data_IF_378181858821
#
_entry.id   IF_378181858821
#
_cell.length_a   1.000
_cell.length_b   1.000
_cell.length_c   1.000
_cell.angle_alpha   90.00
_cell.angle_beta   90.00
_cell.angle_gamma   90.00
#
_symmetry.space_group_name_H-M   'P 1'
#
loop_
_entity.id
_entity.type
_entity.pdbx_description
1 polymer ?
#
# COMPACT_ATOMS: atom_id res chain seq x y z
N UNK A 1 5.73 -10.54 18.48
CA UNK A 1 4.26 -10.84 18.36
C UNK A 1 4.58 -11.85 16.89
N UNK A 2 3.12 -12.29 16.68
CA UNK A 2 3.44 -12.98 15.30
C UNK A 2 2.71 -12.21 13.85
N UNK A 3 3.96 -12.41 12.85
CA UNK A 3 3.38 -11.33 11.82
C UNK A 3 3.00 -11.99 10.90
N UNK A 4 1.72 -11.48 10.10
CA UNK A 4 0.53 -11.82 9.13
C UNK A 4 0.90 -10.94 8.27
N UNK A 5 0.81 -11.64 6.67
CA UNK A 5 -0.24 -11.24 5.45
C UNK A 5 -1.32 -10.47 5.65
N UNK A 6 -1.20 -9.26 4.66
CA UNK A 6 -2.70 -8.67 4.90
C UNK A 6 -3.53 -9.48 4.23
N UNK A 7 -3.19 -10.07 2.93
CA UNK A 7 -3.82 -10.76 2.20
C UNK A 7 -4.66 -11.44 3.32
N UNK A 8 -4.32 -13.04 3.65
CA UNK A 8 -4.03 -13.55 4.79
C UNK A 8 -5.36 -13.33 5.44
N UNK A 9 -4.88 -12.44 6.13
CA UNK A 9 -6.04 -11.80 7.39
C UNK A 9 -7.01 -11.35 6.74
N UNK A 10 -7.08 -10.30 5.45
CA UNK A 10 -8.47 -9.67 5.44
C UNK A 10 -9.04 -11.02 4.11
N UNK A 11 -8.41 -12.35 3.69
CA UNK A 11 -9.45 -13.28 3.32
C UNK A 11 -10.14 -13.59 4.56
N UNK A 12 -9.25 -14.34 5.85
CA UNK A 12 -9.94 -14.57 6.93
C UNK A 12 -10.97 -14.10 7.84
N UNK A 13 -11.14 -12.57 7.93
CA UNK A 13 -11.64 -11.61 8.23
C UNK A 13 -13.23 -11.43 7.42
N UNK A 14 -12.97 -12.21 6.03
CA UNK A 14 -13.98 -12.07 5.42
C UNK A 14 -14.20 -9.82 4.93
N UNK A 15 -13.13 -9.41 4.77
CA UNK A 15 -13.00 -7.93 4.43
C UNK A 15 -13.49 -7.41 3.42
N UNK A 16 -14.27 -6.64 3.62
CA UNK A 16 -15.46 -6.51 1.98
C UNK A 16 -15.05 -4.89 1.59
N UNK A 17 -14.75 -3.99 2.44
CA UNK A 17 -14.07 -2.60 2.63
C UNK A 17 -13.12 -2.41 2.83
N UNK A 18 -12.47 -1.63 2.32
CA UNK A 18 -10.73 -1.36 2.72
C UNK A 18 -10.75 0.22 1.97
N UNK A 19 -11.15 1.60 2.91
CA UNK A 19 -10.87 2.90 2.12
C UNK A 19 -9.69 3.51 2.03
N UNK A 20 -8.52 3.47 3.10
CA UNK A 20 -7.65 3.67 3.26
C UNK A 20 -6.64 2.72 3.59
N UNK A 21 -5.23 2.91 3.43
CA UNK A 21 -4.53 2.41 4.22
C UNK A 21 -3.17 3.39 4.50
N UNK A 22 -2.34 3.53 5.94
CA UNK A 22 -1.64 3.74 5.98
C UNK A 22 -0.32 2.66 6.63
N UNK A 23 0.74 3.20 6.11
CA UNK A 23 1.72 1.81 6.42
C UNK A 23 3.13 2.91 6.96
N UNK A 24 3.38 2.92 8.32
CA UNK A 24 4.46 3.09 9.26
C UNK A 24 5.34 2.49 9.54
N UNK A 25 6.12 1.81 9.09
CA UNK A 25 6.72 0.05 9.68
C UNK A 25 8.23 -0.04 9.63
N UNK A 26 9.10 0.88 9.91
CA UNK A 26 10.21 0.89 10.24
C UNK A 26 10.88 0.24 8.93
N UNK A 27 11.12 0.29 8.05
CA UNK A 27 11.81 -0.38 7.05
C UNK A 27 10.88 -1.86 6.41
N UNK A 28 9.60 -2.15 6.89
CA UNK A 28 9.34 -3.35 6.36
C UNK A 28 7.91 -2.92 4.93
N UNK A 29 8.17 -1.78 4.32
CA UNK A 29 7.05 -1.24 3.55
C UNK A 29 6.63 -1.97 2.92
N UNK A 30 8.25 -2.49 1.87
CA UNK A 30 8.16 -3.31 1.04
C UNK A 30 7.07 -4.81 1.29
N UNK A 31 7.99 -5.39 2.70
CA UNK A 31 7.16 -6.95 2.26
C UNK A 31 5.87 -6.73 2.95
N UNK A 32 5.16 -5.26 3.52
CA UNK A 32 3.75 -5.24 4.35
C UNK A 32 2.77 -5.40 2.79
N UNK A 33 3.38 -4.26 1.58
CA UNK A 33 2.47 -3.60 0.63
C UNK A 33 2.94 -5.65 -0.60
N UNK A 34 3.65 -6.33 -0.54
CA UNK A 34 3.68 -7.32 -0.92
C UNK A 34 2.96 -8.75 -0.54
N UNK A 35 2.86 -8.43 0.51
CA UNK A 35 1.59 -9.33 1.43
C UNK A 35 -0.03 -8.74 1.29
N UNK A 36 0.09 -7.45 0.46
CA UNK A 36 -1.41 -6.99 0.76
C UNK A 36 -1.44 -6.90 -1.02
N UNK A 37 -1.40 -7.63 -2.13
CA UNK A 37 -1.40 -7.05 -3.62
C UNK A 37 -2.54 -7.39 -3.99
N UNK A 38 -2.87 -8.69 -3.46
CA UNK A 38 -4.46 -9.06 -3.79
C UNK A 38 -5.62 -8.49 -3.24
N UNK A 39 -5.45 -8.00 -1.83
CA UNK A 39 -6.59 -7.31 -1.20
C UNK A 39 -6.40 -5.57 -1.58
N UNK A 40 -5.28 -5.13 -2.20
CA UNK A 40 -5.11 -3.53 -2.67
C UNK A 40 -5.70 -3.70 -4.09
N UNK A 41 -5.62 -4.71 -5.00
CA UNK A 41 -6.36 -4.77 -6.35
C UNK A 41 -7.71 -5.24 -6.03
N UNK A 42 -8.06 -6.11 -5.00
CA UNK A 42 -9.34 -6.14 -5.02
C UNK A 42 -10.17 -5.16 -4.35
N UNK A 43 -10.06 -4.48 -3.12
CA UNK A 43 -10.69 -3.86 -2.71
C UNK A 43 -10.47 -2.31 -2.70
N UNK A 44 -9.49 -2.20 -3.82
CA UNK A 44 -8.79 -0.85 -4.32
C UNK A 44 -9.09 0.62 -3.51
N UNK A 45 -8.52 0.50 -1.93
CA UNK A 45 -8.57 2.08 -1.50
C UNK A 45 -8.41 3.26 -2.13
N UNK A 46 -8.92 3.90 -1.82
CA UNK A 46 -9.24 5.34 -2.28
C UNK A 46 -7.65 5.93 -2.01
N UNK A 47 -7.20 5.95 -1.01
CA UNK A 47 -5.78 6.08 -1.05
C UNK A 47 -4.79 5.70 0.12
N UNK A 48 -3.76 5.26 -0.10
CA UNK A 48 -2.37 4.91 0.71
C UNK A 48 -1.27 5.88 0.84
N UNK A 49 -1.20 5.90 2.56
CA UNK A 49 -0.08 7.06 2.42
C UNK A 49 0.93 6.54 3.07
N UNK A 50 2.38 6.26 2.38
CA UNK A 50 3.27 5.37 2.84
C UNK A 50 4.08 6.00 3.33
N UNK A 51 5.27 5.68 4.75
CA UNK A 51 6.28 6.07 4.78
C UNK A 51 7.66 5.79 3.60
N UNK A 52 7.77 6.92 2.54
CA UNK A 52 8.63 6.62 1.83
C UNK A 52 9.85 7.53 2.20
N UNK A 53 11.17 6.88 2.42
CA UNK A 53 12.73 7.18 2.92
C UNK A 53 13.42 8.35 2.06
N UNK A 54 13.05 7.85 1.05
CA UNK A 54 13.62 8.65 -0.07
C UNK A 54 15.14 7.77 -0.61
N UNK A 55 15.06 6.63 -0.29
CA UNK A 55 16.17 5.43 -0.49
C UNK A 55 16.28 4.90 -1.22
N UNK A 56 17.31 3.92 -1.91
CA UNK A 56 16.92 3.32 -2.86
C UNK A 56 15.89 2.47 -2.90
N UNK A 57 15.15 1.97 -1.67
CA UNK A 57 14.10 1.35 -1.66
C UNK A 57 12.59 1.98 -2.09
N UNK A 58 12.92 3.32 -2.45
CA UNK A 58 12.04 3.77 -3.00
C UNK A 58 11.34 3.36 -3.90
N UNK A 59 12.10 2.82 -5.14
CA UNK A 59 11.98 2.57 -6.53
C UNK A 59 11.12 1.31 -6.48
N UNK A 60 11.56 0.31 -6.16
CA UNK A 60 10.73 -0.80 -5.70
C UNK A 60 9.29 -0.91 -5.05
N UNK A 61 8.85 0.10 -4.27
CA UNK A 61 8.23 0.53 -3.33
C UNK A 61 7.36 1.03 -4.25
N UNK A 62 7.74 2.13 -5.05
CA UNK A 62 6.70 2.22 -6.38
C UNK A 62 6.40 1.15 -7.03
N UNK A 63 7.08 0.58 -7.76
CA UNK A 63 7.03 -0.62 -8.73
C UNK A 63 5.93 -1.27 -8.11
N UNK A 64 5.98 -1.97 -6.65
CA UNK A 64 4.48 -2.71 -6.18
C UNK A 64 3.40 -2.19 -6.20
N UNK A 65 3.43 -0.80 -5.89
CA UNK A 65 2.27 0.25 -5.92
C UNK A 65 1.57 0.60 -7.16
N UNK A 66 2.61 0.07 -8.40
CA UNK A 66 2.35 0.73 -9.71
C UNK A 66 1.42 -0.89 -10.66
N UNK A 67 2.21 -1.63 -9.64
CA UNK A 67 1.69 -3.30 -10.21
C UNK A 67 0.61 -3.22 -9.50
N UNK A 68 -0.15 -2.78 -8.70
CA UNK A 68 -1.19 -2.61 -7.73
C UNK A 68 -2.29 -2.13 -8.22
N UNK A 69 -1.73 -0.58 -9.37
CA UNK A 69 -2.84 -0.20 -10.24
C UNK A 69 -2.65 1.58 -9.75
N UNK A 70 -1.76 1.65 -8.77
CA UNK A 70 -1.81 3.09 -7.57
C UNK A 70 -0.52 3.77 -8.58
N UNK A 71 -0.71 5.46 -8.04
CA UNK A 71 0.54 6.20 -8.88
C UNK A 71 0.60 7.21 -7.68
N UNK A 72 1.81 7.75 -7.80
CA UNK A 72 2.03 8.66 -6.49
C UNK A 72 1.24 10.06 -6.96
N UNK A 73 0.87 10.51 -6.13
CA UNK A 73 0.23 11.59 -6.62
C UNK A 73 1.16 13.31 -6.10
N UNK A 74 2.26 13.19 -5.81
CA UNK A 74 3.23 14.43 -5.74
C UNK A 74 2.94 15.03 -3.79
N UNK A 75 1.80 14.87 -3.68
CA UNK A 75 1.64 15.02 -2.28
C UNK A 75 2.53 13.68 -1.21
N UNK A 76 2.86 15.26 -0.48
CA UNK A 76 3.71 14.45 0.64
C UNK A 76 2.47 14.88 1.82
N UNK A 77 2.27 14.25 2.54
CA UNK A 77 1.80 14.60 4.06
C UNK A 77 3.09 14.10 5.54
N UNK A 78 3.66 14.94 5.39
CA UNK A 78 4.67 14.96 6.52
C UNK A 78 5.94 14.21 5.79
N UNK A 79 6.00 12.47 6.35
CA UNK A 79 7.04 12.14 5.82
C UNK A 79 6.69 10.74 4.70
N UNK A 80 5.19 11.37 4.58
CA UNK A 80 4.67 9.74 3.65
C UNK A 80 3.79 10.68 2.48
N UNK A 81 4.22 9.31 1.60
CA UNK A 81 3.74 10.01 -0.04
C UNK A 81 2.25 9.23 0.24
N UNK A 82 1.22 9.95 -0.75
CA UNK A 82 0.11 9.80 -1.19
C UNK A 82 0.34 9.35 -2.72
N UNK A 83 -0.47 8.11 -2.51
CA UNK A 83 -0.65 7.02 -3.64
C UNK A 83 -2.23 7.14 -3.71
N UNK A 84 -2.79 7.06 -5.07
CA UNK A 84 -4.56 6.72 -5.40
C UNK A 84 -4.69 5.84 -6.71
N UNK A 85 -5.49 5.15 -6.24
CA UNK A 85 -5.69 4.34 -7.60
C UNK A 85 -5.79 5.02 -8.78
N UNK A 86 -5.38 4.57 -9.81
CA UNK A 86 -5.43 5.46 -11.67
C UNK A 86 -6.84 4.92 -11.58
N UNK A 87 -7.44 6.06 -12.19
CA UNK A 87 -8.63 5.68 -12.59
C UNK A 87 -8.73 5.36 -13.96
N UNK A 88 -9.54 3.82 -13.71
CA UNK A 88 -9.90 3.41 -15.31
C UNK A 88 -10.98 4.13 -15.96
N UNK A 89 -10.64 5.07 -17.09
CA UNK A 89 -11.27 5.34 -18.07
C UNK A 89 -12.00 4.63 -18.73
#
# INVERSE_FOLDING_TARGET
>A
MPVVRLDDWAREQALDRLDLVKLDIEGAEIAALTGATRTLKRLQPRALLVEDKRSESSARLHAVLDECGYRPTGEALDRNAVFRPELRG
#
